data_IF_638878166056
#
_entry.id   IF_638878166056
#
_cell.length_a   1.000
_cell.length_b   1.000
_cell.length_c   1.000
_cell.angle_alpha   90.00
_cell.angle_beta   90.00
_cell.angle_gamma   90.00
#
_symmetry.space_group_name_H-M   'P 1'
#
loop_
_entity.id
_entity.type
_entity.pdbx_description
1 polymer ?
#
# COMPACT_ATOMS: atom_id res chain seq x y z
N UNK A 1 18.02 24.79 -2.96
CA UNK A 1 17.49 25.67 -4.27
C UNK A 1 15.73 24.92 -4.60
N UNK A 2 14.88 25.08 -3.53
CA UNK A 2 13.68 24.30 -3.92
C UNK A 2 12.88 25.08 -5.21
N UNK A 3 12.92 24.37 -6.32
CA UNK A 3 11.98 24.63 -7.35
C UNK A 3 11.22 24.30 -7.22
N UNK A 4 10.17 25.56 -6.80
CA UNK A 4 8.40 25.48 -7.00
C UNK A 4 8.15 24.92 -8.73
N UNK A 5 7.83 24.02 -9.03
CA UNK A 5 7.48 23.32 -10.43
C UNK A 5 5.88 23.53 -9.84
N UNK A 6 5.02 24.70 -10.33
CA UNK A 6 4.15 24.82 -10.85
C UNK A 6 3.46 24.09 -12.27
N UNK A 7 3.86 23.35 -12.20
CA UNK A 7 3.59 22.02 -13.36
C UNK A 7 3.58 20.93 -12.63
N UNK A 8 2.74 20.26 -11.53
CA UNK A 8 2.84 19.06 -10.86
C UNK A 8 2.83 17.28 -12.17
N UNK A 9 2.47 17.79 -13.33
CA UNK A 9 2.71 17.16 -14.09
C UNK A 9 4.27 16.96 -14.62
N UNK A 10 4.57 17.86 -15.03
CA UNK A 10 6.31 18.30 -15.35
C UNK A 10 7.40 17.78 -14.44
N UNK A 11 7.33 17.84 -13.26
CA UNK A 11 8.01 17.64 -12.44
C UNK A 11 9.03 15.83 -12.37
N UNK A 12 7.80 15.17 -12.46
CA UNK A 12 8.57 13.73 -12.43
C UNK A 12 9.32 13.66 -13.80
N UNK A 13 8.44 14.00 -14.97
CA UNK A 13 9.39 13.99 -16.23
C UNK A 13 10.71 14.64 -15.89
N UNK A 14 10.82 16.09 -15.47
CA UNK A 14 12.08 16.75 -15.05
C UNK A 14 13.23 15.60 -14.36
N UNK A 15 12.50 15.18 -13.10
CA UNK A 15 13.35 14.19 -12.64
C UNK A 15 13.94 12.77 -13.06
N UNK A 16 13.21 12.68 -13.84
CA UNK A 16 13.49 11.13 -14.86
C UNK A 16 14.42 11.67 -16.14
N UNK A 17 14.31 13.07 -16.55
CA UNK A 17 15.48 13.45 -17.73
C UNK A 17 16.75 14.02 -16.39
N UNK A 18 16.36 14.71 -15.36
CA UNK A 18 17.88 15.41 -14.74
C UNK A 18 18.14 14.16 -14.07
N UNK A 19 18.11 12.77 -13.32
CA UNK A 19 18.50 11.47 -12.55
C UNK A 19 19.41 10.68 -13.78
N UNK A 20 18.86 11.10 -15.20
CA UNK A 20 19.24 9.91 -16.18
C UNK A 20 18.62 8.72 -15.62
N UNK A 21 17.41 8.48 -15.21
CA UNK A 21 16.77 7.32 -14.72
C UNK A 21 16.41 6.51 -15.86
N UNK A 22 17.15 4.64 -15.98
CA UNK A 22 17.43 4.25 -16.90
C UNK A 22 16.19 3.28 -17.65
N UNK A 23 15.40 2.91 -18.77
CA UNK A 23 14.44 3.01 -19.26
C UNK A 23 14.72 1.46 -18.52
N UNK A 24 15.24 0.60 -19.02
CA UNK A 24 15.48 -0.64 -18.30
C UNK A 24 16.08 -1.16 -17.07
N UNK A 25 16.69 -1.86 -16.23
CA UNK A 25 17.67 -2.52 -15.63
C UNK A 25 18.55 -3.56 -16.77
N UNK A 26 19.91 -3.76 -16.28
CA UNK A 26 20.67 -4.43 -16.70
C UNK A 26 20.83 -6.18 -16.56
N UNK A 27 20.64 -7.10 -17.40
CA UNK A 27 20.80 -8.62 -16.62
C UNK A 27 19.57 -8.64 -15.31
N UNK A 28 19.99 -9.20 -14.24
CA UNK A 28 19.30 -9.75 -13.31
C UNK A 28 19.27 -8.84 -12.25
N UNK A 29 19.76 -7.26 -12.72
CA UNK A 29 19.60 -6.62 -11.44
C UNK A 29 17.82 -5.99 -11.79
N UNK A 30 17.96 -4.83 -10.88
CA UNK A 30 16.82 -4.35 -10.35
C UNK A 30 16.90 -2.49 -9.60
N UNK A 31 15.70 -2.23 -9.56
CA UNK A 31 16.10 -0.76 -8.58
C UNK A 31 14.51 -0.67 -7.43
N UNK A 32 15.54 -0.06 -6.18
CA UNK A 32 14.51 -0.04 -5.31
C UNK A 32 13.81 1.57 -5.35
N UNK A 33 12.94 1.69 -5.01
CA UNK A 33 12.21 3.28 -5.01
C UNK A 33 11.11 3.53 -4.24
N UNK A 34 11.29 4.74 -3.80
CA UNK A 34 10.18 6.06 -2.75
C UNK A 34 9.65 7.01 -3.70
N UNK A 35 8.20 6.99 -3.98
CA UNK A 35 7.74 8.04 -4.27
C UNK A 35 6.54 8.79 -2.99
N UNK A 36 6.46 9.92 -3.13
CA UNK A 36 5.85 10.76 -2.23
C UNK A 36 4.95 11.17 -3.14
N UNK A 37 3.71 11.17 -2.70
CA UNK A 37 2.04 11.48 -3.59
C UNK A 37 1.63 12.23 -2.55
N UNK A 38 1.06 13.52 -3.18
CA UNK A 38 -0.13 14.95 -2.37
C UNK A 38 -1.08 14.52 -2.71
N UNK A 39 -2.37 14.28 -2.37
CA UNK A 39 -3.76 14.96 -2.93
C UNK A 39 -4.43 14.85 -2.01
N UNK A 40 -6.05 14.07 -1.97
CA UNK A 40 -6.75 14.39 -0.95
C UNK A 40 -6.54 12.97 -0.08
N UNK A 41 -5.65 12.31 0.00
CA UNK A 41 -4.79 11.30 0.70
C UNK A 41 -3.02 11.42 0.25
N UNK A 42 -2.70 11.93 1.23
CA UNK A 42 -0.91 12.00 0.65
C UNK A 42 -0.67 10.44 1.96
N UNK A 43 0.88 9.94 0.97
CA UNK A 43 1.15 9.08 1.22
C UNK A 43 2.46 8.76 0.56
N UNK A 44 3.67 7.97 1.08
CA UNK A 44 4.54 7.53 0.56
C UNK A 44 4.50 6.21 0.07
N UNK A 45 4.51 5.83 -1.25
CA UNK A 45 4.72 4.52 -1.88
C UNK A 45 6.43 4.03 -2.13
N UNK A 46 6.72 2.94 -1.17
CA UNK A 46 7.88 2.17 -1.36
C UNK A 46 7.80 0.95 -2.29
N UNK A 47 8.74 0.54 -3.19
CA UNK A 47 8.69 -0.67 -3.96
C UNK A 47 9.97 -0.75 -4.57
N UNK A 48 9.97 -2.02 -5.47
CA UNK A 48 11.35 -2.40 -6.61
C UNK A 48 10.51 -2.54 -7.72
N UNK A 49 11.11 -2.23 -9.11
CA UNK A 49 11.01 -2.62 -10.19
C UNK A 49 12.77 -2.91 -11.19
N UNK A 50 12.44 -3.74 -12.47
CA UNK A 50 13.35 -3.30 -13.26
C UNK A 50 13.23 -2.73 -13.93
N UNK A 51 12.28 -2.07 -14.63
CA UNK A 51 11.33 -0.53 -15.67
C UNK A 51 11.57 0.78 -14.59
N UNK A 52 12.17 1.31 -14.14
CA UNK A 52 11.75 2.17 -13.28
C UNK A 52 11.48 3.82 -13.89
N UNK A 53 11.66 3.70 -15.13
CA UNK A 53 10.64 4.76 -15.95
C UNK A 53 9.36 4.42 -16.38
N UNK A 54 8.87 3.52 -16.96
CA UNK A 54 7.95 2.89 -17.15
C UNK A 54 7.28 2.81 -15.83
N UNK A 55 7.29 2.43 -14.89
CA UNK A 55 6.61 2.04 -13.29
C UNK A 55 6.70 3.65 -12.87
N UNK A 56 7.63 4.43 -12.72
CA UNK A 56 6.97 5.73 -12.97
C UNK A 56 6.30 6.73 -13.58
N UNK A 57 5.93 6.39 -15.09
CA UNK A 57 4.96 6.80 -15.74
C UNK A 57 3.92 6.35 -15.54
N UNK A 58 3.54 4.82 -14.89
CA UNK A 58 2.22 4.46 -14.83
C UNK A 58 1.66 4.33 -12.75
N UNK A 59 2.78 4.76 -11.96
CA UNK A 59 2.52 5.30 -10.53
C UNK A 59 1.52 7.03 -10.73
N UNK A 60 2.42 8.10 -11.74
CA UNK A 60 2.40 9.54 -12.03
C UNK A 60 0.67 9.28 -12.73
N UNK A 61 0.51 8.26 -13.61
CA UNK A 61 -1.08 8.33 -14.48
C UNK A 61 -2.27 7.61 -12.75
N UNK A 62 -1.46 7.05 -12.39
CA UNK A 62 -2.43 6.38 -11.13
C UNK A 62 -2.86 7.14 -10.15
N UNK A 63 -1.77 8.07 -9.62
CA UNK A 63 -2.23 8.96 -8.88
C UNK A 63 -3.30 10.41 -9.58
N UNK A 64 -2.28 10.18 -10.88
CA UNK A 64 -3.70 12.05 -11.16
C UNK A 64 -4.90 11.21 -11.53
N UNK A 65 -5.05 9.72 -12.02
CA UNK A 65 -6.42 9.29 -12.16
C UNK A 65 -7.22 9.57 -10.41
N UNK A 66 -6.52 9.76 -9.34
CA UNK A 66 -7.23 9.59 -8.67
C UNK A 66 -7.03 11.17 -7.98
N UNK A 67 -6.90 11.73 -8.40
CA UNK A 67 -6.79 13.27 -8.22
C UNK A 67 -5.45 13.60 -7.11
N UNK A 68 -4.59 13.10 -7.11
CA UNK A 68 -3.05 12.93 -6.85
C UNK A 68 -1.92 13.21 -7.39
N UNK A 69 -1.13 13.42 -6.98
CA UNK A 69 0.80 14.05 -7.67
C UNK A 69 1.73 13.68 -7.14
N UNK A 70 2.46 12.85 -7.52
CA UNK A 70 3.73 13.11 -7.20
C UNK A 70 4.88 14.10 -7.44
N UNK A 71 5.24 14.16 -5.75
CA UNK A 71 5.70 15.60 -5.42
C UNK A 71 7.15 15.27 -5.31
N UNK A 72 7.86 13.90 -4.74
CA UNK A 72 8.79 13.31 -4.58
C UNK A 72 9.27 12.02 -5.01
N UNK A 73 10.62 12.07 -5.18
CA UNK A 73 10.82 10.57 -5.74
C UNK A 73 12.35 10.28 -5.86
N UNK A 74 12.55 8.72 -5.25
CA UNK A 74 14.03 8.39 -4.92
C UNK A 74 14.00 7.17 -5.76
N UNK A 75 15.21 7.01 -5.83
CA UNK A 75 15.40 5.39 -6.99
C UNK A 75 17.11 4.90 -6.64
N UNK A 76 17.41 3.66 -6.25
CA UNK A 76 18.79 3.30 -6.02
C UNK A 76 19.43 3.31 -6.78
N UNK A 77 20.49 3.08 -6.98
CA UNK A 77 21.63 2.61 -7.90
C UNK A 77 20.85 1.10 -8.27
N UNK A 78 20.71 0.42 -9.55
CA UNK A 78 21.02 -0.68 -9.88
C UNK A 78 21.27 -1.90 -9.42
N UNK A 79 21.30 -3.09 -8.76
CA UNK A 79 21.28 -3.97 -8.00
C UNK A 79 20.77 -5.67 -7.94
N UNK A 80 21.26 -6.77 -7.59
CA UNK A 80 20.87 -7.57 -8.61
C UNK A 80 19.74 -8.23 -6.82
N UNK A 81 19.72 -7.88 -6.02
CA UNK A 81 19.46 -8.30 -4.94
C UNK A 81 17.96 -7.80 -4.85
N UNK A 82 17.23 -6.78 -5.72
CA UNK A 82 16.55 -5.46 -5.18
C UNK A 82 15.40 -5.86 -4.96
N UNK A 83 14.61 -7.14 -4.56
CA UNK A 83 13.56 -7.54 -4.08
C UNK A 83 13.56 -8.36 -3.09
N UNK A 84 15.15 -8.87 -2.24
CA UNK A 84 15.28 -8.51 -0.81
C UNK A 84 15.59 -7.32 -0.32
N UNK A 85 16.36 -6.13 -0.96
CA UNK A 85 16.43 -5.07 -0.25
C UNK A 85 14.99 -4.24 -0.32
N UNK A 86 14.05 -4.59 -1.09
CA UNK A 86 12.44 -4.11 -1.33
C UNK A 86 12.19 -4.83 0.11
N UNK A 87 12.35 -5.46 0.71
CA UNK A 87 11.46 -6.29 1.31
C UNK A 87 12.04 -6.09 2.84
N UNK A 88 13.36 -5.80 2.90
CA UNK A 88 14.30 -5.01 3.78
C UNK A 88 13.48 -3.72 4.35
N UNK A 89 13.54 -2.68 3.18
CA UNK A 89 13.07 -1.46 3.47
C UNK A 89 11.35 -1.38 3.72
N UNK A 90 10.78 -2.43 3.37
CA UNK A 90 9.14 -2.28 3.65
C UNK A 90 9.20 -2.53 5.23
N UNK A 91 10.13 -3.43 5.61
CA UNK A 91 10.14 -3.98 7.03
C UNK A 91 10.66 -2.92 8.21
N UNK A 92 11.85 -1.98 7.74
CA UNK A 92 12.46 -0.80 8.14
C UNK A 92 11.07 0.03 8.12
N UNK A 93 10.48 0.20 6.92
CA UNK A 93 9.07 1.21 7.43
C UNK A 93 8.36 1.25 7.81
N UNK A 94 7.71 0.16 8.04
CA UNK A 94 6.48 -0.73 8.91
C UNK A 94 7.43 -0.65 10.31
N UNK A 95 8.13 -0.46 10.66
CA UNK A 95 8.87 -0.14 12.09
C UNK A 95 8.70 1.28 12.37
N UNK A 96 8.85 2.30 11.67
CA UNK A 96 8.71 3.65 11.50
C UNK A 96 7.27 3.96 11.93
N UNK A 97 6.56 3.44 10.28
CA UNK A 97 4.97 4.01 10.81
C UNK A 97 4.07 3.31 9.65
N UNK A 98 3.16 2.23 10.25
CA UNK A 98 2.05 1.21 9.70
C UNK A 98 1.88 1.31 8.42
N UNK A 99 1.85 -0.05 7.42
CA UNK A 99 1.69 0.55 6.00
C UNK A 99 -0.22 -0.03 6.05
N UNK A 100 -0.59 0.61 5.19
CA UNK A 100 -2.06 0.45 5.22
C UNK A 100 -2.53 -0.98 5.63
N UNK A 101 -1.54 -2.37 4.89
CA UNK A 101 -1.80 -3.41 5.32
C UNK A 101 -0.50 -4.58 5.47
N UNK A 102 -0.35 -5.32 5.81
CA UNK A 102 0.76 -5.96 6.48
C UNK A 102 1.88 -6.65 4.88
N UNK A 103 0.87 -6.05 3.45
CA UNK A 103 1.69 -6.72 2.56
C UNK A 103 1.88 -5.25 1.97
N UNK A 104 1.06 -4.06 2.13
CA UNK A 104 1.03 -2.53 1.57
C UNK A 104 2.59 -2.27 1.16
N UNK A 105 2.46 -1.84 0.40
CA UNK A 105 3.58 -0.82 -0.32
C UNK A 105 3.55 0.65 0.05
N UNK A 106 2.09 1.18 0.65
CA UNK A 106 2.01 2.53 0.65
C UNK A 106 1.71 3.29 2.40
N UNK A 107 2.20 4.06 2.63
CA UNK A 107 2.63 4.49 3.85
C UNK A 107 1.79 5.52 4.25
N UNK A 108 0.86 6.16 4.98
CA UNK A 108 0.08 7.23 4.64
C UNK A 108 0.57 8.31 6.17
N UNK A 109 1.53 7.91 7.06
CA UNK A 109 1.99 8.25 7.87
C UNK A 109 3.92 8.65 7.97
N UNK A 110 4.19 8.25 7.08
CA UNK A 110 5.63 8.09 6.58
C UNK A 110 6.17 9.39 5.82
N UNK A 111 7.16 9.96 6.91
CA UNK A 111 7.54 10.87 6.04
C UNK A 111 8.73 10.16 4.57
N UNK A 112 8.75 11.15 3.69
CA UNK A 112 9.34 10.72 2.38
C UNK A 112 10.95 10.67 2.75
N UNK A 113 11.60 11.52 3.52
CA UNK A 113 13.02 11.67 3.60
C UNK A 113 13.33 10.15 4.60
N UNK A 114 12.53 9.56 5.65
CA UNK A 114 12.50 8.39 6.62
C UNK A 114 12.94 7.17 5.32
N UNK A 115 11.75 7.27 4.52
CA UNK A 115 11.37 6.07 3.61
C UNK A 115 12.79 5.85 2.70
N UNK A 116 13.05 7.36 1.91
CA UNK A 116 14.58 7.15 1.63
C UNK A 116 15.74 6.85 2.55
N UNK A 117 15.76 7.13 3.30
CA UNK A 117 16.79 6.74 4.17
C UNK A 117 16.88 5.51 4.36
N UNK A 118 15.75 4.33 4.89
CA UNK A 118 15.59 3.17 4.78
C UNK A 118 16.05 2.71 3.86
N UNK A 119 15.29 2.78 2.58
CA UNK A 119 16.27 2.36 1.40
C UNK A 119 17.31 2.40 0.82
N UNK A 120 18.24 3.82 1.30
CA UNK A 120 19.67 3.82 1.44
C UNK A 120 20.18 3.00 1.97
N UNK A 121 19.67 2.47 3.75
CA UNK A 121 20.52 1.67 4.36
C UNK A 121 20.10 0.56 4.06
N UNK A 122 19.00 -0.25 3.87
CA UNK A 122 18.83 -1.45 2.62
C UNK A 122 19.62 -1.77 1.55
N UNK A 123 20.06 -0.87 0.80
CA UNK A 123 21.02 -0.76 -0.80
C UNK A 123 22.41 -1.24 -0.04
N UNK A 124 22.69 -0.33 1.31
CA UNK A 124 23.87 -0.54 1.69
C UNK A 124 23.98 -1.72 2.56
N UNK A 125 23.21 -2.89 2.73
CA UNK A 125 22.99 -3.39 3.63
C UNK A 125 22.83 -3.84 4.39
N UNK A 126 22.63 -2.29 5.24
CA UNK A 126 22.94 -2.09 6.82
C UNK A 126 21.32 -2.48 7.57
N UNK A 127 21.50 -3.35 8.08
CA UNK A 127 20.25 -4.42 8.69
C UNK A 127 19.86 -3.77 9.64
N UNK A 128 19.45 -2.52 10.18
CA UNK A 128 19.02 -2.73 11.41
C UNK A 128 17.71 -3.11 11.64
N UNK A 129 17.55 -4.57 12.95
CA UNK A 129 16.98 -5.07 12.98
C UNK A 129 16.25 -4.43 13.82
N UNK A 130 14.88 -3.36 13.75
CA UNK A 130 13.82 -3.12 14.47
C UNK A 130 13.52 -4.09 15.39
N UNK A 131 13.86 -3.62 16.43
CA UNK A 131 13.69 -4.50 17.79
C UNK A 131 11.93 -3.57 17.80
N UNK A 132 10.83 -4.67 16.89
CA UNK A 132 9.87 -4.89 16.91
C UNK A 132 9.13 -4.58 18.41
N UNK A 133 9.41 -3.34 18.95
CA UNK A 133 7.83 -3.19 20.31
C UNK A 133 6.64 -4.36 19.87
N UNK A 134 6.36 -5.16 19.89
CA UNK A 134 4.94 -5.99 19.97
C UNK A 134 4.10 -5.18 20.44
N UNK A 135 4.55 -4.07 21.41
CA UNK A 135 4.15 -3.35 22.24
C UNK A 135 3.58 -1.93 22.10
N UNK A 136 3.68 -1.35 20.52
CA UNK A 136 3.45 -0.12 20.19
C UNK A 136 1.46 -0.20 20.48
N UNK A 137 1.32 1.17 21.29
CA UNK A 137 0.20 1.27 21.83
C UNK A 137 -1.00 1.76 20.68
N UNK A 138 -0.73 1.68 19.44
CA UNK A 138 -1.32 1.89 18.50
C UNK A 138 -1.99 0.70 17.68
N UNK A 139 -1.95 -0.13 17.96
CA UNK A 139 -3.01 -1.71 18.05
C UNK A 139 -4.24 -1.54 18.55
N UNK A 140 -4.74 -0.37 18.93
CA UNK A 140 -6.30 0.00 19.47
C UNK A 140 -6.77 1.37 19.35
N UNK A 141 -6.18 2.24 18.62
CA UNK A 141 -7.31 3.24 17.84
C UNK A 141 -7.59 3.11 16.85
N UNK A 142 -8.38 2.39 16.36
CA UNK A 142 -9.23 2.61 14.92
C UNK A 142 -10.22 3.23 14.89
N UNK A 143 -9.51 4.11 14.34
CA UNK A 143 -10.56 5.14 13.65
C UNK A 143 -11.12 4.39 12.50
N UNK A 144 -12.41 4.74 12.43
CA UNK A 144 -12.76 3.90 11.19
C UNK A 144 -12.49 4.88 9.84
N UNK A 145 -11.74 4.23 8.89
CA UNK A 145 -11.42 4.61 7.72
C UNK A 145 -12.71 5.75 6.97
N UNK A 146 -12.05 6.46 6.14
CA UNK A 146 -13.21 7.64 5.46
C UNK A 146 -13.58 6.37 4.00
N UNK A 147 -15.17 6.40 3.91
CA UNK A 147 -15.56 5.42 2.97
C UNK A 147 -14.38 5.81 1.22
N UNK A 148 -14.08 6.72 0.99
CA UNK A 148 -13.55 6.70 -0.58
C UNK A 148 -12.44 5.54 -0.20
N UNK A 149 -11.74 5.34 1.10
CA UNK A 149 -10.30 4.26 1.39
C UNK A 149 -11.40 3.11 1.08
N UNK A 150 -12.37 2.73 1.70
CA UNK A 150 -12.56 1.87 1.99
C UNK A 150 -13.43 1.04 0.42
N UNK A 151 -13.75 2.15 0.08
CA UNK A 151 -14.17 1.69 -1.77
C UNK A 151 -12.75 1.15 -2.32
N UNK A 152 -11.56 1.30 -1.96
CA UNK A 152 -9.88 1.14 -2.50
C UNK A 152 -9.65 -0.24 -2.18
N UNK A 153 -10.28 -0.56 -1.60
CA UNK A 153 -9.58 -1.41 -0.43
C UNK A 153 -10.64 -3.14 -0.44
N UNK A 154 -12.27 -2.37 -0.58
CA UNK A 154 -12.81 -3.49 -0.96
C UNK A 154 -12.93 -4.00 -2.34
N UNK A 155 -12.82 -5.35 -3.29
CA UNK A 155 -12.89 -5.73 -4.35
C UNK A 155 -13.94 -5.00 -4.63
N UNK A 156 -13.87 -3.59 -5.66
CA UNK A 156 -15.24 -3.58 -6.09
C UNK A 156 -15.46 -4.34 -7.32
N UNK A 157 -16.78 -4.58 -7.53
CA UNK A 157 -17.13 -5.51 -8.48
C UNK A 157 -16.36 -5.50 -9.27
N UNK A 158 -15.85 -4.50 -10.23
CA UNK A 158 -14.63 -4.24 -11.00
C UNK A 158 -13.58 -5.13 -10.79
N UNK A 159 -12.65 -5.17 -9.80
CA UNK A 159 -11.45 -5.70 -9.33
C UNK A 159 -12.13 -7.16 -9.13
N UNK A 160 -13.08 -8.02 -9.18
CA UNK A 160 -13.56 -9.12 -9.08
C UNK A 160 -13.86 -9.83 -10.12
N UNK A 161 -14.09 -8.43 -11.54
CA UNK A 161 -14.40 -8.83 -12.77
C UNK A 161 -13.06 -8.73 -13.34
N UNK A 162 -12.27 -7.91 -13.27
CA UNK A 162 -11.12 -8.02 -13.21
C UNK A 162 -10.22 -9.26 -13.26
N UNK A 163 -10.20 -9.86 -12.04
CA UNK A 163 -9.72 -10.85 -11.82
C UNK A 163 -10.33 -11.86 -12.22
N UNK A 164 -11.58 -11.73 -12.40
CA UNK A 164 -12.35 -13.02 -13.21
C UNK A 164 -11.60 -12.91 -14.95
N UNK A 165 -11.70 -11.93 -15.18
CA UNK A 165 -11.41 -11.76 -16.60
C UNK A 165 -10.09 -12.06 -17.14
N UNK A 166 -8.88 -11.72 -16.18
CA UNK A 166 -7.46 -12.39 -16.13
C UNK A 166 -7.52 -13.93 -15.68
N UNK A 167 -8.06 -14.30 -14.85
CA UNK A 167 -8.11 -15.49 -14.68
C UNK A 167 -8.92 -16.44 -15.33
N UNK A 168 -10.04 -15.97 -16.66
CA UNK A 168 -10.26 -16.22 -17.92
C UNK A 168 -9.57 -16.35 -18.67
N UNK A 169 -8.47 -15.44 -18.60
CA UNK A 169 -7.57 -15.11 -19.77
C UNK A 169 -6.34 -16.15 -19.53
N UNK A 170 -5.82 -16.24 -18.64
CA UNK A 170 -5.02 -17.15 -18.40
C UNK A 170 -5.30 -18.68 -18.21
N UNK A 171 -6.49 -18.94 -18.42
CA UNK A 171 -6.77 -20.43 -17.76
C UNK A 171 -6.95 -21.10 -19.29
N UNK A 172 -7.01 -22.89 -18.44
CA UNK A 172 -6.81 -23.80 -19.86
C UNK A 172 -8.09 -23.60 -21.06
N UNK A 173 -8.36 -24.17 -22.02
CA UNK A 173 -8.87 -24.44 -23.04
C UNK A 173 -10.32 -24.45 -22.64
N UNK A 174 -10.40 -25.52 -21.91
CA UNK A 174 -11.75 -25.74 -21.52
C UNK A 174 -12.73 -25.13 -20.22
N UNK A 175 -11.72 -24.45 -19.71
CA UNK A 175 -12.11 -23.45 -18.88
C UNK A 175 -12.57 -22.37 -19.48
N UNK A 176 -11.87 -22.00 -20.59
CA UNK A 176 -12.69 -20.56 -21.34
C UNK A 176 -13.67 -21.10 -22.49
N UNK A 177 -13.68 -22.20 -23.05
CA UNK A 177 -15.32 -22.99 -23.42
C UNK A 177 -16.29 -22.59 -22.83
N UNK A 178 -15.98 -23.50 -21.15
CA UNK A 178 -17.28 -23.47 -20.30
C UNK A 178 -18.18 -21.88 -19.86
N UNK A 179 -16.90 -21.20 -20.02
CA UNK A 179 -17.66 -19.72 -19.58
C UNK A 179 -18.62 -18.87 -20.71
N UNK A 180 -18.08 -19.30 -21.88
CA UNK A 180 -18.34 -19.06 -23.72
C UNK A 180 -19.78 -19.36 -23.68
N UNK A 181 -20.38 -20.36 -22.91
CA UNK A 181 -21.17 -20.85 -23.14
C UNK A 181 -22.62 -20.61 -21.37
N UNK A 182 -22.05 -20.00 -20.74
CA UNK A 182 -22.85 -19.87 -20.05
C UNK A 182 -23.79 -18.59 -20.00
N UNK A 183 -24.76 -18.85 -20.34
CA UNK A 183 -26.24 -17.94 -20.52
C UNK A 183 -25.89 -16.82 -19.83
N UNK A 184 -25.56 -15.79 -19.82
CA UNK A 184 -25.36 -14.46 -19.52
C UNK A 184 -26.39 -14.03 -18.06
N UNK A 185 -25.91 -13.79 -16.86
CA UNK A 185 -26.30 -13.74 -15.76
C UNK A 185 -27.28 -12.42 -15.44
N UNK A 186 -28.17 -12.75 -16.18
CA UNK A 186 -28.67 -11.00 -16.12
C UNK A 186 -28.87 -10.61 -14.52
N UNK A 187 -27.91 -10.06 -14.41
CA UNK A 187 -28.05 -9.09 -12.89
C UNK A 187 -29.35 -8.72 -13.05
N UNK A 188 -29.99 -8.93 -12.46
CA UNK A 188 -31.60 -8.07 -11.63
C UNK A 188 -31.23 -7.03 -10.79
N UNK A 189 -31.61 -5.49 -11.20
CA UNK A 189 -31.25 -4.68 -10.51
C UNK A 189 -32.11 -4.84 -8.84
N UNK A 190 -32.72 -5.87 -8.96
CA UNK A 190 -33.42 -6.11 -7.20
C UNK A 190 -32.11 -7.37 -6.60
N UNK A 191 -31.32 -8.00 -7.36
CA UNK A 191 -30.66 -8.92 -6.90
C UNK A 191 -29.20 -7.94 -6.40
N UNK A 192 -28.50 -7.08 -7.29
CA UNK A 192 -27.78 -6.07 -6.62
C UNK A 192 -28.20 -5.46 -5.81
N UNK A 193 -29.47 -4.96 -5.42
CA UNK A 193 -29.61 -4.28 -4.58
C UNK A 193 -29.80 -4.83 -3.12
N UNK A 194 -30.70 -6.20 -2.66
CA UNK A 194 -30.35 -6.79 -1.86
C UNK A 194 -29.10 -6.74 -1.42
N UNK A 195 -28.13 -7.20 -2.45
CA UNK A 195 -26.53 -7.41 -1.74
C UNK A 195 -25.60 -6.28 -1.23
N UNK A 196 -26.23 -5.22 -2.17
CA UNK A 196 -25.88 -3.77 -1.00
C UNK A 196 -26.78 -3.55 0.18
N UNK A 197 -27.75 -3.85 0.32
CA UNK A 197 -28.82 -3.98 1.44
C UNK A 197 -28.52 -4.56 2.76
N UNK A 198 -27.85 -6.20 2.17
CA UNK A 198 -27.29 -7.10 3.83
C UNK A 198 -25.64 -6.60 4.02
N UNK A 199 -25.07 -5.76 2.74
CA UNK A 199 -23.64 -5.46 3.12
C UNK A 199 -24.02 -4.22 4.10
N UNK A 200 -24.63 -3.30 4.16
CA UNK A 200 -25.29 -2.22 5.03
C UNK A 200 -25.54 -2.43 5.79
N UNK A 201 -26.09 -3.70 6.61
CA UNK A 201 -26.51 -3.69 7.86
C UNK A 201 -25.44 -4.62 8.87
N UNK A 202 -25.30 -3.20 10.05
CA UNK A 202 -25.01 -3.17 10.93
C UNK A 202 -24.92 -4.37 11.69
N UNK A 203 -24.26 -5.75 11.51
CA UNK A 203 -24.07 -7.18 12.28
C UNK A 203 -22.90 -7.33 12.88
N UNK A 204 -22.18 -6.31 13.52
CA UNK A 204 -21.29 -6.30 14.59
C UNK A 204 -22.12 -6.45 15.79
N UNK A 205 -22.05 -7.67 17.16
CA UNK A 205 -22.45 -7.21 17.90
C UNK A 205 -21.90 -6.51 18.79
N UNK A 206 -22.19 -5.23 19.36
CA UNK A 206 -21.40 -4.21 19.97
C UNK A 206 -20.86 -5.06 21.39
N UNK A 207 -19.91 -5.82 21.30
CA UNK A 207 -18.88 -6.08 22.50
C UNK A 207 -18.61 -5.21 23.78
N UNK A 208 -19.35 -5.26 24.61
CA UNK A 208 -19.35 -4.33 25.55
C UNK A 208 -18.32 -4.79 26.57
N UNK A 209 -17.31 -3.80 26.66
CA UNK A 209 -16.03 -4.40 27.56
C UNK A 209 -15.76 -3.71 29.00
N UNK A 210 -17.39 -3.03 29.15
CA UNK A 210 -17.13 -2.64 31.01
C UNK A 210 -17.49 -3.58 31.68
N UNK A 211 -16.46 -4.65 32.16
CA UNK A 211 -16.47 -5.16 33.52
C UNK A 211 -15.28 -6.18 33.17
N UNK A 212 -14.06 -5.55 33.61
CA UNK A 212 -12.87 -6.23 33.91
C UNK A 212 -12.68 -5.33 35.44
N UNK A 213 -13.18 -5.36 36.55
CA UNK A 213 -12.30 -4.78 37.87
C UNK A 213 -10.84 -5.24 38.13
N UNK A 214 -10.28 -4.97 38.34
CA UNK A 214 -8.77 -5.40 38.39
C UNK A 214 -8.96 -6.08 40.22
N UNK A 215 -8.17 -6.54 40.46
CA UNK A 215 -8.02 -6.90 42.14
C UNK A 215 -7.56 -6.17 42.30
N UNK A 216 -7.43 -5.61 43.54
CA UNK A 216 -7.20 -4.78 44.45
C UNK A 216 -5.74 -5.21 45.00
N UNK A 217 -4.69 -5.13 45.00
CA UNK A 217 -3.29 -4.96 45.68
C UNK A 217 -3.47 -4.79 47.21
N UNK A 218 -4.00 -5.45 48.05
CA UNK A 218 -3.93 -5.40 49.16
C UNK A 218 -2.31 -4.99 50.12
N UNK A 219 -1.79 -4.05 50.21
CA UNK A 219 -0.73 -3.83 50.93
C UNK A 219 -0.71 -4.29 52.18
N UNK A 220 0.59 -5.15 52.27
CA UNK A 220 0.63 -5.18 53.51
C UNK A 220 1.57 -4.26 54.69
N UNK A 221 1.09 -3.78 55.43
CA UNK A 221 1.76 -2.91 56.13
C UNK A 221 2.57 -4.40 57.83
N UNK A 222 3.48 -4.67 57.32
CA UNK A 222 4.13 -4.77 58.61
C UNK A 222 4.01 -3.67 59.44
N UNK A 223 4.03 -4.29 60.60
CA UNK A 223 4.30 -3.64 61.97
C UNK A 223 5.01 -4.33 62.73
N UNK A 224 6.26 -4.13 63.17
CA UNK A 224 7.08 -4.22 64.58
C UNK A 224 6.45 -5.18 65.59
#
# INVERSE_FOLDING_TARGET
MHLAYSDPQGWLRHYIKRNQVPEKAVGKTGYVYALAVHGPVSYVKVGSTAGPRARFEALRSEAHRFGSTVIQAWLSPAHPDYKITEAWTLAACRAISPSATPRSEYFPELDFASARREGVKAVLGIRDHPRVSTTTRAAGLHEPMPVAVQCRLAPNTFDIDFQRRNYFAQGSRRSRFRRRNVPAQVFSADAFRRTIEELVQPRAAVIDLSSHRSPRCVNRTSAV
#
